data_IF_178012741225
#
_entry.id   IF_178012741225
#
_cell.length_a   1.000
_cell.length_b   1.000
_cell.length_c   1.000
_cell.angle_alpha   90.00
_cell.angle_beta   90.00
_cell.angle_gamma   90.00
#
_symmetry.space_group_name_H-M   'P 1'
#
loop_
_entity.id
_entity.type
_entity.pdbx_description
1 polymer ?
#
# COMPACT_ATOMS: atom_id res chain seq x y z
N UNK A 1 -0.38 0.41 2.80
CA UNK A 1 0.30 0.22 3.68
C UNK A 1 1.38 1.06 4.45
N UNK A 2 1.55 1.16 5.82
CA UNK A 2 2.65 2.40 6.49
C UNK A 2 3.72 2.75 5.50
N UNK A 3 4.25 1.81 5.50
CA UNK A 3 5.63 1.55 4.62
C UNK A 3 5.78 2.21 3.41
N UNK A 4 4.75 1.81 2.72
CA UNK A 4 4.49 2.67 1.64
C UNK A 4 4.18 3.95 1.35
N UNK A 5 3.81 4.47 2.23
CA UNK A 5 2.72 5.51 2.32
C UNK A 5 4.12 6.48 2.76
N UNK A 6 4.70 6.19 3.95
CA UNK A 6 5.63 6.99 4.13
C UNK A 6 6.71 7.24 3.37
N UNK A 7 7.27 5.97 2.70
CA UNK A 7 8.02 6.19 1.07
C UNK A 7 7.52 7.45 0.44
N UNK A 8 6.06 7.23 0.16
CA UNK A 8 5.27 8.25 -1.04
C UNK A 8 5.89 9.60 -0.51
N UNK A 9 5.46 9.87 0.79
CA UNK A 9 5.22 10.87 1.24
C UNK A 9 6.41 11.88 1.45
N UNK A 10 7.38 10.48 1.62
CA UNK A 10 9.21 11.28 1.70
C UNK A 10 9.74 11.63 -0.12
N UNK A 11 9.57 10.71 -1.02
CA UNK A 11 8.99 11.17 -2.59
C UNK A 11 8.28 12.62 -2.94
N UNK A 12 7.48 13.01 -2.60
CA UNK A 12 6.94 13.80 -2.89
C UNK A 12 7.48 14.99 -1.49
N UNK A 13 7.81 14.88 -0.80
CA UNK A 13 8.27 16.13 0.04
C UNK A 13 9.73 16.56 -0.41
N UNK A 14 10.39 15.25 -1.15
CA UNK A 14 12.10 15.43 -1.47
C UNK A 14 11.23 16.10 -2.97
N UNK A 15 10.62 15.96 -3.85
CA UNK A 15 9.98 16.21 -5.40
C UNK A 15 9.61 17.58 -5.44
N UNK A 16 8.56 17.78 -4.00
CA UNK A 16 8.42 19.30 -3.74
C UNK A 16 9.14 20.22 -3.68
N UNK A 17 10.35 20.15 -2.65
CA UNK A 17 11.72 20.92 -2.55
C UNK A 17 12.53 20.85 -3.49
N UNK A 18 12.73 19.96 -4.36
CA UNK A 18 13.62 19.92 -5.20
C UNK A 18 12.98 20.29 -6.52
N UNK A 19 11.44 21.11 -7.00
CA UNK A 19 11.08 20.64 -8.12
C UNK A 19 11.19 19.90 -8.63
N UNK A 20 11.13 18.48 -8.81
CA UNK A 20 11.07 17.48 -9.56
C UNK A 20 9.89 16.92 -9.39
N UNK A 21 9.05 16.43 -10.34
CA UNK A 21 7.59 16.29 -10.96
C UNK A 21 7.61 14.58 -10.99
N UNK A 22 8.40 14.33 -11.22
CA UNK A 22 9.18 12.57 -11.14
C UNK A 22 8.72 12.25 -9.49
N UNK A 23 9.72 12.58 -9.13
CA UNK A 23 9.48 12.04 -7.32
C UNK A 23 8.12 12.29 -7.09
N UNK A 24 7.65 13.53 -7.05
CA UNK A 24 5.94 13.43 -6.74
C UNK A 24 5.03 12.71 -7.12
N UNK A 25 4.93 12.43 -8.72
CA UNK A 25 4.71 11.31 -9.41
C UNK A 25 4.92 10.07 -8.57
N UNK A 26 5.82 9.48 -8.69
CA UNK A 26 6.44 8.28 -8.02
C UNK A 26 6.12 8.02 -6.67
N UNK A 27 5.96 9.19 -6.05
CA UNK A 27 4.97 8.54 -4.39
C UNK A 27 3.63 8.70 -4.71
N UNK A 28 3.42 9.62 -5.44
CA UNK A 28 1.66 9.08 -5.52
C UNK A 28 1.45 7.74 -5.87
N UNK A 29 1.91 7.08 -6.82
CA UNK A 29 2.06 6.01 -7.52
C UNK A 29 2.48 5.17 -6.30
N UNK A 30 3.07 4.95 -5.87
CA UNK A 30 3.26 4.24 -4.51
C UNK A 30 2.65 3.89 -3.24
N UNK A 31 1.75 5.37 -2.88
CA UNK A 31 0.51 5.44 -2.34
C UNK A 31 -0.61 4.54 -2.31
N UNK A 32 -1.06 5.11 -3.97
CA UNK A 32 -1.83 3.77 -4.83
C UNK A 32 -1.58 2.58 -4.81
N UNK A 33 -0.69 2.00 -5.04
CA UNK A 33 -0.41 0.90 -4.82
C UNK A 33 0.26 0.20 -3.71
N UNK A 34 0.48 1.04 -3.05
CA UNK A 34 0.03 0.69 -1.43
C UNK A 34 -1.37 0.31 -0.52
N UNK A 35 -2.11 1.07 -1.13
CA UNK A 35 -3.16 1.12 -0.85
C UNK A 35 -3.82 -0.38 -1.76
N UNK A 36 -4.02 -0.75 -2.84
CA UNK A 36 -4.60 -1.58 -3.87
C UNK A 36 -3.91 -3.21 -2.88
N UNK A 37 -2.89 -3.15 -3.03
CA UNK A 37 -1.86 -4.20 -1.99
C UNK A 37 -2.70 -4.53 -0.95
N UNK A 38 -3.14 -3.44 -0.24
CA UNK A 38 -3.72 -3.06 1.13
C UNK A 38 -5.50 -3.96 1.24
N UNK A 39 -5.92 -3.12 -0.02
CA UNK A 39 -7.47 -4.04 -0.37
C UNK A 39 -7.04 -5.43 -1.08
N UNK A 40 -6.38 -5.61 -1.22
CA UNK A 40 -6.51 -6.88 -2.16
C UNK A 40 -5.77 -8.15 -1.08
N UNK A 41 -4.98 -7.55 0.24
CA UNK A 41 -4.48 -8.49 1.42
C UNK A 41 -5.88 -8.55 2.33
N UNK A 42 -6.28 -7.81 2.57
CA UNK A 42 -7.72 -7.96 3.69
C UNK A 42 -8.98 -8.74 3.18
N UNK A 43 -9.16 -8.37 1.45
CA UNK A 43 -9.91 -9.42 1.23
C UNK A 43 -9.42 -10.97 0.83
N UNK A 44 -8.15 -11.39 0.82
CA UNK A 44 -7.82 -12.57 0.78
C UNK A 44 -7.97 -13.34 2.30
N UNK A 45 -6.88 -12.12 3.28
CA UNK A 45 -7.23 -12.42 4.49
C UNK A 45 -8.35 -13.04 5.29
N UNK A 46 -9.49 -11.80 4.80
CA UNK A 46 -10.74 -12.07 5.15
C UNK A 46 -11.47 -13.54 4.67
N UNK A 47 -11.00 -13.84 3.48
CA UNK A 47 -10.74 -15.21 3.03
C UNK A 47 -10.84 -16.75 3.18
N UNK A 48 -9.24 -15.87 3.42
CA UNK A 48 -8.62 -16.98 3.78
C UNK A 48 -9.02 -17.67 5.61
N UNK A 49 -8.96 -16.14 6.38
CA UNK A 49 -9.63 -16.73 8.03
C UNK A 49 -11.08 -17.48 7.69
N UNK A 50 -11.87 -16.96 6.82
CA UNK A 50 -12.99 -17.24 6.42
C UNK A 50 -12.97 -19.25 5.89
N UNK A 51 -12.28 -19.64 5.26
CA UNK A 51 -11.80 -21.02 4.61
C UNK A 51 -11.50 -21.74 5.76
N UNK A 52 -10.35 -21.11 7.06
CA UNK A 52 -10.08 -21.87 8.05
C UNK A 52 -10.85 -22.35 8.86
N UNK A 53 -11.91 -20.92 9.65
CA UNK A 53 -12.83 -21.55 10.47
C UNK A 53 -13.67 -22.32 10.10
N UNK A 54 -14.39 -22.30 8.53
CA UNK A 54 -15.15 -23.34 7.67
C UNK A 54 -14.47 -24.68 7.53
N UNK A 55 -13.04 -24.68 7.59
CA UNK A 55 -12.09 -25.98 7.12
C UNK A 55 -11.77 -26.84 8.47
N UNK A 56 -11.95 -26.22 9.67
CA UNK A 56 -11.83 -26.60 11.12
C UNK A 56 -10.25 -26.82 11.57
N UNK A 57 -9.28 -26.10 10.63
CA UNK A 57 -7.82 -26.26 10.38
C UNK A 57 -7.61 -25.08 11.72
N UNK A 58 -7.69 -25.78 12.94
CA UNK A 58 -6.56 -25.06 14.14
C UNK A 58 -5.25 -25.64 13.76
#
# INVERSE_FOLDING_TARGET
GLANEAVGNVKQAAGNVTGNDKLVAEGKAQELKGEAQKTVGDAKDGAKTLADKITGKH
#
